data_IF_804111788402
#
_entry.id   IF_804111788402
#
_cell.length_a   1.000
_cell.length_b   1.000
_cell.length_c   1.000
_cell.angle_alpha   90.00
_cell.angle_beta   90.00
_cell.angle_gamma   90.00
#
_symmetry.space_group_name_H-M   'P 1'
#
loop_
_entity.id
_entity.type
_entity.pdbx_description
1 polymer ?
#
# COMPACT_ATOMS: atom_id res chain seq x y z
N UNK A 1 13.83 -31.35 15.46
CA UNK A 1 13.17 -30.86 17.06
C UNK A 1 14.18 -29.56 16.95
N UNK A 2 12.83 -28.60 17.53
CA UNK A 2 13.02 -27.51 17.84
C UNK A 2 14.79 -27.10 18.45
N UNK A 3 15.26 -27.10 16.95
CA UNK A 3 16.76 -27.44 17.08
C UNK A 3 17.27 -25.61 17.79
N UNK A 4 16.81 -24.39 17.49
CA UNK A 4 16.30 -23.13 17.49
C UNK A 4 15.39 -23.07 18.00
N UNK A 5 15.08 -22.65 19.86
CA UNK A 5 13.80 -22.39 20.30
C UNK A 5 13.34 -20.65 20.12
N UNK A 6 14.42 -19.78 20.26
CA UNK A 6 14.66 -18.56 19.95
C UNK A 6 14.33 -17.89 18.95
N UNK A 7 14.72 -18.50 17.17
CA UNK A 7 14.16 -18.47 16.31
C UNK A 7 12.68 -18.73 15.98
N UNK A 8 12.30 -19.85 16.74
CA UNK A 8 10.87 -19.54 16.71
C UNK A 8 10.15 -19.08 17.55
N UNK A 9 10.15 -18.38 18.67
CA UNK A 9 9.66 -17.10 19.04
C UNK A 9 9.47 -16.38 18.58
N UNK A 10 10.58 -15.90 17.57
CA UNK A 10 11.05 -14.77 17.23
C UNK A 10 9.69 -14.68 15.39
N UNK A 11 10.03 -15.90 14.76
CA UNK A 11 9.53 -15.60 13.54
C UNK A 11 7.59 -15.55 14.28
N UNK A 12 7.29 -16.44 15.56
CA UNK A 12 5.72 -16.29 16.21
C UNK A 12 5.47 -14.40 16.44
N UNK A 13 6.89 -13.87 16.87
CA UNK A 13 6.20 -12.74 17.20
C UNK A 13 6.59 -11.84 16.00
N UNK A 14 7.14 -11.96 14.81
CA UNK A 14 6.85 -11.10 13.42
C UNK A 14 5.32 -11.74 12.65
N UNK A 15 5.01 -13.14 13.06
CA UNK A 15 3.61 -13.06 12.23
C UNK A 15 2.46 -12.46 13.06
N UNK A 16 2.54 -12.19 14.24
CA UNK A 16 1.33 -11.55 14.64
C UNK A 16 1.75 -10.11 14.66
N UNK A 17 2.62 -9.50 14.56
CA UNK A 17 2.86 -8.17 14.46
C UNK A 17 2.13 -7.88 12.92
N UNK A 18 2.87 -8.93 12.06
CA UNK A 18 2.19 -8.46 10.73
C UNK A 18 0.22 -8.59 10.59
N UNK A 19 -0.09 -9.83 10.68
CA UNK A 19 -1.15 -9.87 11.48
C UNK A 19 -2.33 -8.95 12.10
N UNK A 20 -1.68 -8.10 13.01
CA UNK A 20 -2.11 -6.86 13.65
C UNK A 20 -2.19 -5.80 12.56
N UNK A 21 -0.82 -5.48 12.03
CA UNK A 21 -1.26 -4.20 11.24
C UNK A 21 -1.88 -4.22 9.70
N UNK A 22 -1.96 -5.98 9.36
CA UNK A 22 -3.27 -6.43 8.29
C UNK A 22 -4.76 -6.30 8.62
N UNK A 23 -5.19 -6.60 10.01
CA UNK A 23 -6.09 -6.20 10.93
C UNK A 23 -6.45 -4.52 10.98
N UNK A 24 -5.66 -3.68 11.28
CA UNK A 24 -6.08 -2.49 11.26
C UNK A 24 -5.69 -1.58 10.28
N UNK A 25 -5.56 -2.32 9.05
CA UNK A 25 -5.57 -1.83 8.01
C UNK A 25 -4.42 -0.45 7.41
N UNK A 26 -3.46 -0.74 8.15
CA UNK A 26 -2.31 0.06 8.46
C UNK A 26 -1.78 0.33 7.08
N UNK A 27 -2.30 -0.39 6.19
CA UNK A 27 -1.69 -0.57 4.22
C UNK A 27 -2.48 0.68 3.44
N UNK A 28 -2.03 1.41 3.05
CA UNK A 28 -3.08 2.08 2.10
C UNK A 28 -3.85 1.82 1.36
N UNK A 29 -4.93 1.54 0.60
CA UNK A 29 -5.66 1.14 -0.22
C UNK A 29 -4.86 1.78 -1.88
N UNK A 30 -4.60 0.15 -2.59
CA UNK A 30 -3.91 0.19 -4.00
C UNK A 30 -5.10 1.27 -4.57
N UNK A 31 -4.46 2.02 -4.78
CA UNK A 31 -5.28 3.42 -5.81
C UNK A 31 -4.43 3.07 -7.43
N UNK A 32 -5.71 2.47 -8.05
CA UNK A 32 -5.42 2.68 -9.22
C UNK A 32 -4.66 3.83 -10.21
N UNK A 33 -3.43 4.34 -10.95
CA UNK A 33 -2.85 5.74 -11.49
C UNK A 33 -4.26 5.93 -12.80
N UNK A 34 -5.29 7.01 -12.68
CA UNK A 34 -6.14 7.46 -13.30
C UNK A 34 -5.64 8.55 -14.40
N UNK A 35 -5.31 7.92 -15.72
CA UNK A 35 -4.79 9.38 -16.69
C UNK A 35 -5.79 10.77 -16.44
N UNK A 36 -4.94 11.74 -15.95
CA UNK A 36 -5.73 13.03 -15.41
C UNK A 36 -5.54 13.69 -16.92
N UNK A 37 -7.01 13.72 -17.12
CA UNK A 37 -7.36 14.56 -18.88
C UNK A 37 -6.75 15.79 -18.46
N UNK A 38 -5.51 16.52 -18.41
CA UNK A 38 -5.61 17.77 -18.90
C UNK A 38 -6.00 18.57 -19.93
N UNK A 39 -7.11 19.12 -19.12
CA UNK A 39 -8.19 19.89 -20.18
C UNK A 39 -7.27 21.28 -20.54
N UNK A 40 -6.10 21.05 -21.78
CA UNK A 40 -5.60 21.75 -22.26
C UNK A 40 -6.72 23.91 -22.37
N UNK A 41 -6.67 24.08 -21.22
CA UNK A 41 -7.35 25.93 -21.61
C UNK A 41 -7.69 26.56 -22.57
N UNK A 42 -6.88 26.34 -23.95
CA UNK A 42 -6.50 26.58 -24.54
C UNK A 42 -7.81 26.81 -26.19
N UNK A 43 -8.47 25.66 -25.60
CA UNK A 43 -9.21 25.77 -27.24
C UNK A 43 -10.44 26.20 -26.92
N UNK A 44 -10.83 27.15 -25.79
CA UNK A 44 -11.95 28.05 -25.62
C UNK A 44 -11.22 29.60 -26.51
N UNK A 45 -10.18 29.66 -26.75
CA UNK A 45 -9.78 30.97 -27.14
C UNK A 45 -9.43 30.81 -28.51
N UNK A 46 -10.75 30.65 -29.50
CA UNK A 46 -10.46 30.59 -31.14
C UNK A 46 -10.14 31.93 -31.48
N UNK A 47 -8.70 32.14 -31.74
CA UNK A 47 -8.09 33.46 -32.23
C UNK A 47 -8.47 33.16 -33.89
N UNK A 48 -9.62 34.14 -34.29
CA UNK A 48 -10.14 34.66 -35.54
C UNK A 48 -9.08 35.22 -35.93
#
# INVERSE_FOLDING_TARGET
MFRRPVLSILLVMILVILAGLLAVGAFPPSVVPQPVERAIPNERFGTR
#
